data_IF_697305990533
#
_entry.id   IF_697305990533
#
_cell.length_a   1.000
_cell.length_b   1.000
_cell.length_c   1.000
_cell.angle_alpha   90.00
_cell.angle_beta   90.00
_cell.angle_gamma   90.00
#
_symmetry.space_group_name_H-M   'P 1'
#
loop_
_entity.id
_entity.type
_entity.pdbx_description
1 polymer ?
#
# COMPACT_ATOMS: atom_id res chain seq x y z
N UNK A 1 -27.59 17.35 10.42
CA UNK A 1 -26.85 16.99 9.24
C UNK A 1 -26.64 15.74 9.99
N UNK A 2 -27.43 14.46 9.06
CA UNK A 2 -27.01 13.28 9.43
C UNK A 2 -25.53 13.11 8.34
N UNK A 3 -24.21 13.25 9.24
CA UNK A 3 -22.96 12.94 8.66
C UNK A 3 -22.96 11.57 7.92
N UNK A 4 -22.72 11.14 6.11
CA UNK A 4 -22.72 9.65 5.98
C UNK A 4 -21.38 9.32 5.96
N UNK A 5 -21.85 8.32 6.67
CA UNK A 5 -20.61 7.42 7.50
C UNK A 5 -19.52 6.57 6.01
N UNK A 6 -18.61 7.34 5.23
CA UNK A 6 -18.07 6.19 4.59
C UNK A 6 -17.48 5.47 4.91
N UNK A 7 -17.16 4.10 4.32
CA UNK A 7 -16.26 2.74 4.61
C UNK A 7 -14.72 3.49 4.94
N UNK A 8 -14.05 3.49 5.43
CA UNK A 8 -12.44 3.83 6.04
C UNK A 8 -12.01 2.87 5.29
N UNK A 9 -11.01 3.56 4.77
CA UNK A 9 -10.19 3.18 3.44
C UNK A 9 -8.80 1.97 4.29
N UNK A 10 -8.40 1.23 3.80
CA UNK A 10 -7.30 0.60 4.08
C UNK A 10 -6.01 1.45 4.85
N UNK A 11 -5.81 2.44 3.92
CA UNK A 11 -4.68 3.52 3.56
C UNK A 11 -4.74 4.31 4.78
N UNK A 12 -6.25 4.23 5.47
CA UNK A 12 -6.32 5.46 6.92
C UNK A 12 -5.90 4.74 8.20
N UNK A 13 -6.29 3.23 8.14
CA UNK A 13 -6.14 2.22 9.02
C UNK A 13 -4.71 1.51 9.29
N UNK A 14 -4.08 0.57 7.68
CA UNK A 14 -2.88 0.33 7.85
C UNK A 14 -2.35 0.04 6.90
N UNK A 15 -0.97 0.00 6.98
CA UNK A 15 -0.21 -0.42 5.33
C UNK A 15 1.06 -1.11 5.83
N UNK A 16 1.89 -1.56 5.21
CA UNK A 16 2.52 -2.60 5.52
C UNK A 16 3.74 -1.69 4.76
N UNK A 17 3.97 -1.16 6.12
CA UNK A 17 5.31 0.15 5.88
C UNK A 17 6.49 -0.25 5.22
N UNK A 18 7.30 -1.39 5.87
CA UNK A 18 8.14 -2.04 5.91
C UNK A 18 8.82 -2.45 4.81
N UNK A 19 7.73 -3.33 4.13
CA UNK A 19 7.45 -3.87 2.57
C UNK A 19 7.92 -2.58 1.52
N UNK A 20 7.09 -2.02 1.69
CA UNK A 20 7.19 -0.74 0.79
C UNK A 20 8.53 -0.40 0.38
N UNK A 21 9.13 0.35 2.16
CA UNK A 21 9.77 0.97 2.11
C UNK A 21 11.96 0.01 2.09
N UNK A 22 11.16 -1.15 1.78
CA UNK A 22 12.34 -2.12 0.80
C UNK A 22 11.91 -2.39 -0.73
N UNK A 23 11.29 -2.34 -0.89
CA UNK A 23 10.72 -2.31 -2.03
C UNK A 23 11.51 -0.90 -2.97
N UNK A 24 10.86 0.42 -2.20
CA UNK A 24 10.78 1.36 -2.59
C UNK A 24 12.40 1.85 -2.89
N UNK A 25 13.48 1.30 -1.64
CA UNK A 25 14.84 1.50 -1.64
C UNK A 25 15.50 0.41 -2.92
N UNK A 26 14.95 -0.65 -2.92
CA UNK A 26 15.30 -1.71 -4.35
C UNK A 26 15.43 -0.62 -5.59
N UNK A 27 14.60 -0.03 -5.96
CA UNK A 27 13.81 0.99 -7.53
C UNK A 27 15.02 2.13 -6.91
N UNK A 28 15.33 2.39 -6.32
CA UNK A 28 16.30 3.60 -6.16
C UNK A 28 17.75 3.24 -6.59
N UNK A 29 18.04 2.18 -5.99
CA UNK A 29 19.52 1.70 -6.24
C UNK A 29 19.63 0.75 -7.55
N UNK A 30 18.69 0.71 -8.70
CA UNK A 30 19.00 -0.28 -9.72
C UNK A 30 20.17 0.73 -10.68
N UNK A 31 20.09 2.23 -10.70
CA UNK A 31 20.86 2.33 -11.89
C UNK A 31 22.47 2.89 -10.92
N UNK A 32 23.65 2.61 -11.01
CA UNK A 32 25.13 3.07 -10.87
C UNK A 32 25.52 3.77 -11.68
N UNK A 33 26.27 5.07 -11.67
CA UNK A 33 27.20 5.31 -12.83
C UNK A 33 26.02 6.66 -13.61
N UNK A 34 24.68 6.41 -13.65
CA UNK A 34 23.94 7.40 -14.56
C UNK A 34 23.70 9.22 -13.83
N UNK A 35 23.95 10.06 -14.92
CA UNK A 35 23.91 11.14 -13.89
C UNK A 35 22.64 11.53 -13.42
N UNK A 36 21.64 10.70 -13.79
CA UNK A 36 20.19 11.09 -13.02
C UNK A 36 20.56 10.14 -11.97
N UNK A 37 21.47 9.91 -11.42
CA UNK A 37 21.62 9.33 -9.46
C UNK A 37 22.64 10.61 -9.01
N UNK A 38 23.19 11.68 -9.65
CA UNK A 38 23.88 12.65 -9.14
C UNK A 38 22.55 14.00 -8.57
N UNK A 39 21.72 13.88 -9.41
CA UNK A 39 20.73 14.71 -9.25
C UNK A 39 19.44 14.27 -9.00
N UNK A 40 18.60 14.08 -8.07
CA UNK A 40 17.20 13.99 -7.66
C UNK A 40 16.41 14.75 -7.53
N UNK A 41 16.06 15.46 -8.88
CA UNK A 41 15.20 16.47 -9.58
C UNK A 41 13.50 16.27 -8.51
N UNK A 42 12.90 16.91 -8.17
CA UNK A 42 11.60 16.70 -7.37
C UNK A 42 10.61 15.33 -7.24
N UNK A 43 11.26 14.51 -6.43
CA UNK A 43 10.44 13.64 -6.11
C UNK A 43 10.03 12.60 -7.21
N UNK A 44 10.81 11.83 -7.24
CA UNK A 44 10.76 10.34 -7.73
C UNK A 44 9.95 9.77 -7.11
N UNK A 45 8.19 9.22 -7.17
CA UNK A 45 7.36 8.87 -6.23
C UNK A 45 7.73 7.06 -6.97
N UNK A 46 8.61 6.66 -5.58
CA UNK A 46 8.86 4.96 -6.48
C UNK A 46 7.32 4.22 -6.44
N UNK A 47 7.56 3.64 -7.79
CA UNK A 47 6.66 2.85 -8.19
C UNK A 47 6.00 1.69 -7.20
N UNK A 48 6.81 1.06 -6.70
CA UNK A 48 6.16 0.11 -5.65
C UNK A 48 5.19 1.23 -4.35
N UNK A 49 5.67 2.16 -4.05
CA UNK A 49 5.31 3.27 -3.02
C UNK A 49 3.98 3.62 -3.57
N UNK A 50 3.62 3.80 -5.11
CA UNK A 50 2.59 4.44 -5.65
C UNK A 50 1.29 3.59 -5.81
N UNK A 51 1.99 2.33 -6.15
CA UNK A 51 0.90 1.24 -6.57
C UNK A 51 0.10 1.04 -5.12
N UNK A 52 1.57 0.42 -4.15
CA UNK A 52 0.42 0.31 -2.47
C UNK A 52 -0.32 1.35 -1.77
N UNK A 53 -0.02 2.69 -2.29
CA UNK A 53 -1.26 3.80 -1.99
C UNK A 53 -2.69 4.08 -2.92
N UNK A 54 -2.17 3.91 -4.29
CA UNK A 54 -3.08 3.56 -4.91
C UNK A 54 -4.39 2.47 -4.75
N UNK A 55 -3.78 1.51 -4.50
CA UNK A 55 -4.56 0.27 -4.12
C UNK A 55 -5.22 0.44 -2.73
N UNK A 56 -4.51 1.14 -1.58
CA UNK A 56 -4.81 0.90 -0.40
C UNK A 56 -6.08 2.60 -0.23
N UNK A 57 -6.38 3.21 -1.22
CA UNK A 57 -6.81 3.80 -1.23
C UNK A 57 -8.38 3.15 -2.10
N UNK A 58 -8.42 2.48 -2.61
CA UNK A 58 -9.32 1.92 -3.28
C UNK A 58 -10.52 0.82 -2.68
N UNK A 59 -9.49 0.15 -1.83
CA UNK A 59 -9.79 -1.00 -0.72
C UNK A 59 -10.72 -0.28 0.69
N UNK A 60 -11.55 -1.21 1.18
CA UNK A 60 -11.97 -0.72 2.39
C UNK A 60 -11.28 -1.41 3.19
N UNK A 61 -11.04 -0.95 4.79
CA UNK A 61 -10.72 -1.83 5.70
C UNK A 61 -11.48 -2.89 6.44
N UNK A 62 -11.84 -4.12 6.10
CA UNK A 62 -12.43 -4.98 7.12
C UNK A 62 -13.05 -5.15 8.49
N UNK A 63 -11.76 -4.33 8.95
CA UNK A 63 -12.46 -3.64 10.34
C UNK A 63 -13.49 -2.31 10.41
N UNK A 64 -14.15 -2.01 9.72
CA UNK A 64 -14.92 -1.08 8.94
C UNK A 64 -16.38 -1.18 9.43
N UNK A 65 -16.81 -2.66 9.52
CA UNK A 65 -18.11 -3.53 9.64
C UNK A 65 -18.39 -3.04 10.81
N UNK A 66 -17.65 -3.25 11.78
CA UNK A 66 -17.70 -2.82 12.95
C UNK A 66 -18.44 -1.47 13.39
N UNK A 67 -17.33 -0.67 12.84
CA UNK A 67 -18.14 1.40 13.13
C UNK A 67 -19.32 1.18 12.62
N UNK A 68 -20.18 0.09 12.38
CA UNK A 68 -21.25 0.09 11.49
C UNK A 68 -22.25 -1.04 12.10
N UNK A 69 -21.83 -1.86 13.30
CA UNK A 69 -22.03 -2.75 13.95
C UNK A 69 -23.00 -3.99 13.56
N UNK A 70 -22.08 -4.17 12.68
CA UNK A 70 -22.35 -5.48 12.03
C UNK A 70 -20.81 -6.18 12.32
N UNK A 71 -20.51 -6.36 13.51
CA UNK A 71 -19.02 -6.28 13.39
C UNK A 71 -18.55 -7.68 13.08
N UNK A 72 -17.00 -8.07 12.44
CA UNK A 72 -16.14 -9.47 12.36
C UNK A 72 -15.31 -8.95 13.27
N UNK A 73 -14.67 -9.94 14.26
CA UNK A 73 -14.13 -9.97 15.43
C UNK A 73 -12.46 -9.10 14.75
N UNK A 74 -11.48 -8.84 16.08
CA UNK A 74 -10.74 -8.17 15.82
C UNK A 74 -9.65 -8.77 15.19
N UNK A 75 -9.49 -10.21 15.35
CA UNK A 75 -8.70 -11.39 15.19
C UNK A 75 -9.10 -11.55 13.33
N UNK A 76 -10.46 -11.37 12.90
CA UNK A 76 -10.77 -11.80 12.26
C UNK A 76 -10.40 -10.62 11.14
N UNK A 77 -10.32 -9.65 11.31
CA UNK A 77 -10.34 -8.37 10.23
C UNK A 77 -8.58 -7.69 10.27
N UNK A 78 -7.93 -8.84 11.27
CA UNK A 78 -6.43 -8.79 10.96
C UNK A 78 -6.14 -10.17 10.41
N UNK A 79 -6.89 -10.89 9.95
CA UNK A 79 -6.13 -12.20 9.13
C UNK A 79 -6.36 -11.49 7.81
N UNK A 80 -7.93 -10.76 7.99
CA UNK A 80 -8.63 -10.37 5.95
C UNK A 80 -6.66 -9.14 5.76
N UNK A 81 -6.73 -8.15 6.71
CA UNK A 81 -5.95 -7.21 6.36
C UNK A 81 -4.55 -7.83 5.97
N UNK A 82 -4.25 -9.09 6.41
CA UNK A 82 -2.47 -9.91 6.45
C UNK A 82 -3.06 -10.63 4.80
N UNK A 83 -4.00 -10.28 4.57
CA UNK A 83 -4.51 -11.02 3.16
C UNK A 83 -4.20 -10.14 1.50
N UNK A 84 -4.59 -8.93 2.26
CA UNK A 84 -4.82 -7.52 1.78
C UNK A 84 -3.33 -7.06 1.48
N UNK A 85 -2.38 -7.49 2.86
CA UNK A 85 -1.01 -6.84 2.47
C UNK A 85 -0.39 -8.22 1.92
N UNK A 86 -0.45 -9.16 1.66
CA UNK A 86 0.00 -9.99 0.25
C UNK A 86 -0.49 -9.98 -0.66
N UNK A 87 -1.44 -9.12 -0.79
CA UNK A 87 -1.77 -8.82 -2.25
C UNK A 87 -0.95 -7.59 -2.37
N UNK A 88 -0.55 -6.50 -1.89
CA UNK A 88 0.10 -5.17 -1.73
C UNK A 88 1.81 -5.66 -2.25
N UNK A 89 2.18 -6.72 -0.98
CA UNK A 89 3.53 -7.04 -1.48
C UNK A 89 3.49 -7.93 -2.95
N UNK A 90 2.62 -8.67 -3.27
CA UNK A 90 2.83 -9.16 -5.04
C UNK A 90 3.11 -8.10 -6.10
N UNK A 91 1.83 -6.84 -5.76
CA UNK A 91 2.14 -5.61 -6.36
C UNK A 91 3.65 -4.49 -6.61
N UNK A 92 4.40 -4.67 -5.10
CA UNK A 92 5.43 -4.34 -5.30
C UNK A 92 6.79 -5.31 -6.15
N UNK A 93 6.68 -6.70 -6.23
CA UNK A 93 7.60 -7.37 -7.02
C UNK A 93 7.28 -7.52 -8.46
N UNK A 94 6.03 -6.98 -8.84
CA UNK A 94 5.61 -7.01 -10.66
C UNK A 94 6.70 -6.02 -11.00
N UNK A 95 7.99 -6.40 -10.91
CA UNK A 95 8.47 -5.97 -12.76
C UNK A 95 9.26 -7.48 -13.51
N UNK A 96 8.09 -8.63 -13.21
CA UNK A 96 8.04 -9.62 -14.37
C UNK A 96 7.83 -9.47 -15.65
N UNK A 97 7.86 -8.12 -16.11
CA UNK A 97 7.43 -7.84 -17.97
C UNK A 97 8.48 -7.18 -18.01
N UNK A 98 9.41 -8.03 -18.04
CA UNK A 98 10.60 -7.23 -18.82
C UNK A 98 10.82 -8.10 -20.01
N UNK A 99 10.48 -8.06 -21.45
CA UNK A 99 10.98 -9.36 -21.68
C UNK A 99 12.32 -9.98 -22.12
#
# INVERSE_FOLDING_TARGET
>A
MNGMKAPRKLIEVALPLDDINVAAAREKSIRHGHPSTLHLWWARRPLAAARAVLFAQLVNDPGYERQLGRGVNKEKAQVEREYLFDIIRDLLISHKFSP
#
